data_IF_401354909028
#
_entry.id   IF_401354909028
#
_cell.length_a   1.000
_cell.length_b   1.000
_cell.length_c   1.000
_cell.angle_alpha   90.00
_cell.angle_beta   90.00
_cell.angle_gamma   90.00
#
_symmetry.space_group_name_H-M   'P 1'
#
loop_
_entity.id
_entity.type
_entity.pdbx_description
1 polymer ?
#
# COMPACT_ATOMS: atom_id res chain seq x y z
N UNK A 1 11.12 9.65 10.69
CA UNK A 1 11.99 8.96 9.53
C UNK A 1 13.21 10.44 9.02
N UNK A 2 12.40 11.46 8.36
CA UNK A 2 12.99 12.83 7.97
C UNK A 2 14.21 13.49 8.93
N UNK A 3 13.65 13.30 10.10
CA UNK A 3 14.33 14.11 11.12
C UNK A 3 15.99 13.45 11.73
N UNK A 4 15.73 12.00 11.43
CA UNK A 4 16.81 10.83 11.46
C UNK A 4 17.61 10.88 10.31
N UNK A 5 17.30 11.06 9.20
CA UNK A 5 18.05 11.43 7.88
C UNK A 5 18.81 12.55 7.51
N UNK A 6 18.24 13.66 8.04
CA UNK A 6 19.08 15.01 8.42
C UNK A 6 19.76 15.14 9.51
N UNK A 7 20.12 14.39 10.34
CA UNK A 7 20.99 14.31 11.70
C UNK A 7 22.21 14.09 10.74
N UNK A 8 22.70 14.84 11.82
CA UNK A 8 24.51 14.71 11.29
C UNK A 8 25.29 13.58 11.85
N UNK A 9 24.65 12.69 12.28
CA UNK A 9 24.96 11.13 12.60
C UNK A 9 24.20 10.26 12.01
N UNK A 10 23.44 10.56 11.00
CA UNK A 10 22.93 9.66 9.86
C UNK A 10 23.82 10.04 8.59
N UNK A 11 25.09 8.97 8.98
CA UNK A 11 26.04 8.44 7.75
C UNK A 11 25.16 7.77 6.31
N UNK A 12 24.71 7.20 6.43
CA UNK A 12 23.92 6.69 5.36
C UNK A 12 22.36 6.30 5.80
N UNK A 13 21.80 5.77 4.47
CA UNK A 13 20.56 5.42 4.96
C UNK A 13 19.65 4.53 3.92
N UNK A 14 19.03 4.10 3.98
CA UNK A 14 18.49 2.90 3.08
C UNK A 14 16.95 3.20 2.37
N UNK A 15 16.46 3.20 1.44
CA UNK A 15 14.73 3.34 1.04
C UNK A 15 14.50 1.72 0.70
N UNK A 16 13.57 1.40 1.43
CA UNK A 16 12.43 0.21 0.78
C UNK A 16 10.91 1.22 0.17
N UNK A 17 10.73 0.02 -0.32
CA UNK A 17 9.79 0.10 -1.40
C UNK A 17 8.62 0.12 -0.19
N UNK A 18 7.90 1.43 -0.69
CA UNK A 18 6.62 1.59 -0.36
C UNK A 18 5.18 1.20 -1.08
N UNK A 19 4.84 0.79 -1.81
CA UNK A 19 3.59 0.28 -2.05
C UNK A 19 4.09 1.56 -3.55
N UNK A 20 2.56 1.66 -3.77
CA UNK A 20 2.80 2.66 -5.46
C UNK A 20 3.67 3.51 -5.46
N UNK A 21 3.80 4.36 -4.26
CA UNK A 21 5.15 5.81 -4.20
C UNK A 21 6.24 5.24 -4.74
N UNK A 22 6.50 4.34 -4.45
CA UNK A 22 8.11 3.60 -5.42
C UNK A 22 7.86 3.25 -6.79
N UNK A 23 7.14 3.33 -7.25
CA UNK A 23 6.89 2.94 -8.87
C UNK A 23 6.69 4.39 -9.83
N UNK A 24 6.41 5.29 -9.08
CA UNK A 24 5.46 6.66 -9.25
C UNK A 24 7.21 7.30 -10.15
N UNK A 25 7.37 7.43 -11.49
CA UNK A 25 8.11 8.71 -12.11
C UNK A 25 8.35 9.54 -11.79
N UNK A 26 9.34 9.44 -10.38
CA UNK A 26 9.86 10.82 -9.75
C UNK A 26 10.28 12.17 -10.80
N UNK A 27 9.50 12.91 -11.11
CA UNK A 27 9.74 13.94 -12.27
C UNK A 27 11.40 14.06 -11.48
N UNK A 28 12.03 13.57 -12.61
CA UNK A 28 13.95 13.88 -12.88
C UNK A 28 13.84 15.51 -12.39
N UNK A 29 14.18 15.64 -11.29
CA UNK A 29 14.38 16.84 -10.58
C UNK A 29 15.48 17.64 -12.16
N UNK A 30 14.96 18.07 -12.69
CA UNK A 30 16.06 19.46 -13.49
C UNK A 30 15.86 20.38 -12.64
N UNK A 31 17.28 20.60 -11.64
CA UNK A 31 17.91 21.70 -11.48
C UNK A 31 17.28 22.97 -12.43
N UNK A 32 16.03 23.17 -12.89
CA UNK A 32 15.56 24.84 -13.45
C UNK A 32 16.21 25.38 -12.40
N UNK A 33 17.56 26.24 -12.85
CA UNK A 33 17.98 27.12 -12.22
C UNK A 33 16.91 28.43 -12.01
N UNK A 34 15.71 27.76 -11.09
CA UNK A 34 15.07 28.63 -10.32
C UNK A 34 15.70 29.38 -9.71
N UNK A 35 14.90 31.03 -9.52
CA UNK A 35 15.60 31.98 -8.82
C UNK A 35 15.73 31.84 -6.94
N UNK A 36 16.79 32.11 -6.44
CA UNK A 36 16.99 32.33 -4.44
C UNK A 36 15.47 31.86 -3.70
N UNK A 37 15.07 32.77 -4.35
CA UNK A 37 13.50 33.27 -3.76
C UNK A 37 12.45 32.42 -3.79
N UNK A 38 12.51 31.87 -5.12
CA UNK A 38 11.53 30.79 -5.38
C UNK A 38 11.77 29.24 -4.57
N UNK A 39 13.18 29.14 -4.41
CA UNK A 39 13.62 28.28 -3.60
C UNK A 39 12.97 28.13 -1.99
N UNK A 40 13.84 29.13 -1.65
CA UNK A 40 13.19 29.18 -0.54
C UNK A 40 11.71 29.61 -0.12
N UNK A 41 10.18 29.38 -0.99
CA UNK A 41 9.22 29.10 -0.73
C UNK A 41 8.91 28.19 -0.42
N UNK A 42 9.63 27.46 -1.96
CA UNK A 42 9.52 25.76 -2.21
C UNK A 42 9.70 25.08 -1.01
N UNK A 43 11.03 25.66 -0.50
CA UNK A 43 11.37 24.62 0.52
C UNK A 43 10.63 24.49 1.88
N UNK A 44 9.56 26.00 1.93
CA UNK A 44 9.11 25.90 3.07
C UNK A 44 7.60 25.01 2.76
N UNK A 45 7.09 24.85 1.53
CA UNK A 45 5.79 24.31 0.98
C UNK A 45 6.44 22.57 0.92
N UNK A 46 7.47 22.32 0.28
CA UNK A 46 8.08 21.07 0.32
C UNK A 46 8.68 20.05 1.11
N UNK A 47 8.46 20.75 2.53
CA UNK A 47 9.06 19.93 3.68
C UNK A 47 7.89 19.11 3.79
N UNK A 48 6.49 19.21 2.75
CA UNK A 48 5.57 18.05 2.89
C UNK A 48 5.84 16.87 1.45
N UNK A 49 6.87 17.63 0.85
CA UNK A 49 6.84 16.09 -0.48
C UNK A 49 7.79 15.70 -0.06
N UNK A 50 8.53 14.92 0.09
CA UNK A 50 9.93 14.42 0.72
C UNK A 50 10.81 13.67 -0.25
N UNK A 51 10.05 13.88 -1.56
CA UNK A 51 11.21 13.31 -2.92
C UNK A 51 12.45 13.50 -3.08
N UNK A 52 12.86 14.54 -2.56
CA UNK A 52 14.24 14.87 -2.56
C UNK A 52 15.47 14.55 -1.89
N UNK A 53 14.95 13.41 -1.07
CA UNK A 53 16.04 12.59 -0.19
C UNK A 53 16.71 11.21 -1.14
N UNK A 54 15.69 11.26 -2.03
CA UNK A 54 15.82 9.95 -3.31
C UNK A 54 17.03 9.92 -3.46
N UNK A 55 17.53 10.94 -3.79
CA UNK A 55 19.01 11.40 -4.69
C UNK A 55 20.14 12.13 -3.86
N UNK A 56 19.90 12.15 -3.03
CA UNK A 56 21.13 12.22 -1.70
C UNK A 56 22.17 11.32 -2.43
N UNK A 57 23.64 12.14 -2.41
CA UNK A 57 24.46 11.05 -1.93
C UNK A 57 24.90 9.88 -1.18
N UNK A 58 24.28 10.23 0.05
CA UNK A 58 24.58 9.12 1.33
C UNK A 58 23.07 8.20 1.09
N UNK A 59 22.08 8.15 0.20
CA UNK A 59 21.52 7.00 0.31
C UNK A 59 22.39 5.97 -0.34
N UNK A 60 22.47 4.96 0.46
CA UNK A 60 23.08 4.08 -0.09
C UNK A 60 22.71 2.87 -0.90
N UNK A 61 21.02 2.45 -0.60
CA UNK A 61 20.43 1.36 -1.54
C UNK A 61 18.88 1.85 -1.51
N UNK A 62 18.39 0.91 -2.77
CA UNK A 62 17.05 1.28 -2.42
C UNK A 62 16.32 -0.34 -2.58
N UNK A 63 15.80 -0.92 -2.15
CA UNK A 63 15.45 -1.84 -1.30
C UNK A 63 13.80 -2.69 -2.31
N UNK A 64 13.72 -3.21 -2.92
CA UNK A 64 12.05 -3.90 -3.26
C UNK A 64 11.71 -4.67 -4.17
N UNK A 65 10.97 -5.42 -4.99
CA UNK A 65 10.16 -6.50 -5.18
C UNK A 65 10.74 -6.97 -6.82
N UNK A 66 10.67 -5.28 -7.48
CA UNK A 66 11.01 -5.32 -8.84
C UNK A 66 12.11 -4.70 -9.41
N UNK A 67 12.59 -4.53 -10.47
CA UNK A 67 13.63 -3.86 -11.04
C UNK A 67 12.77 -2.31 -11.22
N UNK A 68 11.57 -2.46 -11.54
CA UNK A 68 10.92 -1.11 -11.87
C UNK A 68 10.98 -0.44 -10.57
N UNK A 69 10.98 -1.18 -9.06
CA UNK A 69 10.95 0.08 -8.34
C UNK A 69 11.95 1.42 -8.05
N UNK A 70 11.75 2.56 -7.89
CA UNK A 70 12.55 3.70 -7.63
C UNK A 70 13.01 4.04 -9.17
N UNK A 71 11.85 4.07 -10.51
CA UNK A 71 12.61 4.39 -11.39
C UNK A 71 13.48 5.06 -11.81
N UNK A 72 14.09 6.15 -11.41
CA UNK A 72 14.97 7.33 -11.66
C UNK A 72 16.07 6.93 -11.10
N UNK A 73 16.54 5.83 -10.46
CA UNK A 73 17.27 5.74 -9.30
C UNK A 73 18.20 4.56 -10.04
N UNK A 74 19.92 4.09 -10.39
CA UNK A 74 20.53 3.69 -10.95
C UNK A 74 20.38 2.09 -10.16
N UNK A 75 20.60 0.89 -11.38
CA UNK A 75 20.44 0.18 -10.80
C UNK A 75 21.27 -0.78 -10.03
N UNK A 76 23.08 0.12 -10.23
CA UNK A 76 23.67 0.04 -9.47
C UNK A 76 23.52 0.02 -7.95
N UNK A 77 22.58 1.12 -7.35
CA UNK A 77 21.90 1.34 -6.17
C UNK A 77 21.09 0.54 -5.42
N UNK A 78 20.37 -0.41 -6.50
CA UNK A 78 18.78 -1.09 -6.52
C UNK A 78 19.26 -2.69 -5.54
N UNK A 79 18.83 -3.01 -4.91
CA UNK A 79 18.37 -4.37 -4.51
C UNK A 79 17.27 -5.22 -4.66
N UNK A 80 17.15 -5.96 -5.36
CA UNK A 80 15.87 -6.41 -5.96
C UNK A 80 15.26 -7.90 -4.90
N UNK A 81 14.72 -8.06 -3.88
CA UNK A 81 14.35 -8.86 -3.93
C UNK A 81 13.36 -10.49 -4.39
N UNK A 82 14.64 -11.12 -5.30
CA UNK A 82 13.96 -12.03 -6.02
C UNK A 82 13.29 -13.38 -5.27
N UNK A 83 14.16 -13.46 -4.37
CA UNK A 83 13.65 -14.76 -3.51
C UNK A 83 12.90 -14.42 -2.06
N UNK A 84 11.57 -14.54 -2.30
CA UNK A 84 10.78 -14.09 -1.05
C UNK A 84 10.46 -15.75 -0.21
N UNK A 85 10.47 -16.73 -0.72
CA UNK A 85 10.58 -17.65 0.13
C UNK A 85 10.89 -17.98 1.29
N UNK A 86 11.97 -17.54 1.63
CA UNK A 86 12.74 -17.53 3.26
C UNK A 86 11.58 -16.28 3.71
N UNK A 87 10.72 -15.13 3.46
CA UNK A 87 9.49 -15.07 4.23
C UNK A 87 8.23 -15.99 4.70
N UNK A 88 8.08 -17.23 3.90
CA UNK A 88 7.31 -18.11 4.08
C UNK A 88 7.68 -18.79 5.93
N UNK A 89 8.90 -18.34 6.75
CA UNK A 89 9.45 -19.04 7.39
C UNK A 89 9.14 -18.78 8.82
N UNK A 90 8.40 -17.42 8.34
CA UNK A 90 8.52 -16.43 9.71
C UNK A 90 7.14 -16.25 9.20
N UNK A 91 6.44 -16.25 8.68
CA UNK A 91 4.93 -15.71 8.46
C UNK A 91 4.14 -17.07 8.47
N UNK A 92 3.23 -16.78 9.69
CA UNK A 92 2.11 -17.78 9.25
C UNK A 92 0.65 -17.37 8.95
N UNK A 93 0.28 -17.73 7.72
CA UNK A 93 -1.10 -17.68 7.10
C UNK A 93 -2.16 -17.70 7.72
N UNK A 94 -2.79 -16.68 7.93
CA UNK A 94 -4.45 -16.22 8.37
C UNK A 94 -5.51 -16.70 7.11
N UNK A 95 -5.20 -16.32 6.08
CA UNK A 95 -6.11 -16.38 4.97
C UNK A 95 -5.84 -18.23 4.15
N UNK A 96 -5.65 -19.08 4.57
CA UNK A 96 -5.39 -20.35 3.49
C UNK A 96 -6.76 -20.68 3.52
N UNK A 97 -7.05 -20.97 2.01
CA UNK A 97 -8.36 -21.58 1.64
C UNK A 97 -9.38 -20.08 1.21
N UNK A 98 -9.27 -19.66 1.67
CA UNK A 98 -9.63 -17.73 0.96
C UNK A 98 -8.87 -17.21 -0.32
N UNK A 99 -9.73 -17.25 -1.12
CA UNK A 99 -9.08 -16.81 -2.30
C UNK A 99 -9.74 -15.42 -2.64
N UNK A 100 -11.06 -14.90 -2.70
CA UNK A 100 -11.22 -13.67 -2.89
C UNK A 100 -11.36 -13.07 -1.53
N UNK A 101 -10.98 -11.49 -2.24
CA UNK A 101 -10.68 -10.69 -0.88
C UNK A 101 -10.80 -9.33 -1.11
N UNK A 102 -11.85 -8.51 -0.98
CA UNK A 102 -12.58 -7.20 -0.66
C UNK A 102 -11.61 -6.52 -0.20
N UNK A 103 -10.91 -5.22 -1.02
CA UNK A 103 -9.88 -4.17 -0.66
C UNK A 103 -10.78 -2.72 0.21
N UNK A 104 -10.78 -2.02 0.75
CA UNK A 104 -10.90 -0.61 1.18
C UNK A 104 -10.12 0.31 0.55
N UNK A 105 -10.28 1.65 0.35
CA UNK A 105 -9.38 2.73 0.27
C UNK A 105 -8.84 3.47 1.70
N UNK A 106 -8.37 4.24 1.63
CA UNK A 106 -7.87 5.01 2.74
C UNK A 106 -9.41 6.20 3.19
N UNK A 107 -9.58 5.86 4.35
CA UNK A 107 -11.12 6.60 4.71
C UNK A 107 -11.33 8.12 4.56
N UNK A 108 -9.81 8.87 4.38
CA UNK A 108 -9.92 10.16 4.44
C UNK A 108 -10.39 10.25 2.12
N UNK A 109 -10.02 9.43 1.59
CA UNK A 109 -10.70 9.27 0.05
C UNK A 109 -12.34 8.91 0.44
N UNK A 110 -12.95 8.73 1.01
CA UNK A 110 -14.32 8.61 1.42
C UNK A 110 -15.61 9.59 2.57
N UNK A 111 -16.14 10.33 2.03
CA UNK A 111 -16.61 10.74 3.27
C UNK A 111 -17.90 9.89 3.75
N UNK A 112 -18.17 10.41 5.26
CA UNK A 112 -18.14 9.19 6.30
C UNK A 112 -19.99 8.67 5.59
N UNK A 113 -20.70 9.83 5.45
CA UNK A 113 -22.14 9.49 4.52
C UNK A 113 -22.21 8.59 3.67
N UNK A 114 -20.54 7.78 2.92
CA UNK A 114 -20.91 7.23 1.82
C UNK A 114 -20.07 5.96 2.57
N UNK A 115 -19.71 5.76 3.55
CA UNK A 115 -18.78 4.55 3.65
C UNK A 115 -19.89 3.04 3.99
N UNK A 116 -21.20 3.23 4.24
CA UNK A 116 -22.21 2.38 3.87
C UNK A 116 -21.99 1.60 2.72
N UNK A 117 -22.58 2.63 1.92
CA UNK A 117 -22.73 1.89 0.48
C UNK A 117 -21.40 1.36 -0.05
N UNK A 118 -20.22 2.35 0.26
CA UNK A 118 -18.61 1.66 0.18
C UNK A 118 -18.57 -0.09 0.29
N UNK A 119 -18.89 -0.41 1.36
CA UNK A 119 -18.80 -1.31 2.34
C UNK A 119 -19.77 -2.50 1.84
N UNK A 120 -21.30 -1.79 1.58
CA UNK A 120 -21.83 -3.19 0.50
C UNK A 120 -21.86 -2.94 -0.26
N UNK A 121 -20.74 -2.37 -1.22
CA UNK A 121 -20.69 -2.48 -2.62
C UNK A 121 -19.22 -3.44 -2.51
N UNK A 122 -18.53 -3.74 -1.60
CA UNK A 122 -17.28 -4.30 -1.70
C UNK A 122 -17.79 -5.75 -1.20
N UNK A 123 -18.77 -5.69 -0.63
CA UNK A 123 -18.67 -7.29 -0.80
C UNK A 123 -19.82 -7.84 -1.05
N UNK A 124 -20.82 -7.15 -2.01
CA UNK A 124 -21.45 -7.77 -2.87
C UNK A 124 -20.41 -7.86 -4.27
N UNK A 125 -19.51 -7.30 -4.41
CA UNK A 125 -18.51 -8.05 -5.46
C UNK A 125 -17.50 -9.39 -4.56
N UNK A 126 -17.70 -9.42 -3.67
CA UNK A 126 -17.11 -11.18 -3.56
C UNK A 126 -18.36 -12.02 -4.01
N UNK A 127 -17.78 -13.22 -4.29
CA UNK A 127 -18.86 -14.86 -4.37
C UNK A 127 -19.53 -14.56 -3.56
N UNK A 128 -20.83 -15.97 -4.20
CA UNK A 128 -21.98 -16.24 -2.95
C UNK A 128 -21.06 -16.87 -2.24
N UNK A 129 -20.17 -17.86 -2.44
CA UNK A 129 -19.77 -18.58 -1.51
C UNK A 129 -18.33 -17.91 -0.31
N UNK A 130 -18.62 -16.21 -0.08
CA UNK A 130 -18.09 -15.73 0.94
C UNK A 130 -16.38 -14.88 0.78
N UNK A 131 -15.63 -14.67 1.22
CA UNK A 131 -14.29 -14.29 1.44
C UNK A 131 -13.79 -13.37 2.34
N UNK A 132 -12.59 -12.80 2.12
CA UNK A 132 -12.32 -11.99 2.98
C UNK A 132 -12.67 -10.23 2.88
N UNK A 133 -12.56 -9.42 3.90
CA UNK A 133 -12.37 -8.25 4.18
C UNK A 133 -11.05 -7.22 4.70
N UNK A 134 -10.17 -6.69 3.74
CA UNK A 134 -9.30 -6.01 4.51
C UNK A 134 -9.75 -4.65 4.29
N UNK A 135 -9.80 -4.00 5.31
CA UNK A 135 -10.24 -2.89 5.51
C UNK A 135 -8.80 -1.86 5.58
N UNK A 136 -8.88 -0.82 4.76
CA UNK A 136 -7.70 0.38 5.19
C UNK A 136 -7.24 0.61 6.52
N UNK A 137 -6.08 0.92 7.23
CA UNK A 137 -5.79 1.04 8.71
C UNK A 137 -6.44 2.04 9.03
N UNK A 138 -6.56 2.88 7.92
CA UNK A 138 -7.32 4.62 8.74
C UNK A 138 -8.97 3.96 9.12
N UNK A 139 -9.49 3.14 8.45
CA UNK A 139 -10.46 2.51 8.91
C UNK A 139 -11.08 1.46 10.11
N UNK A 140 -9.68 0.61 10.26
CA UNK A 140 -9.56 0.00 11.08
C UNK A 140 -9.25 0.97 12.33
N UNK A 141 -8.67 2.00 12.73
CA UNK A 141 -8.54 3.04 13.39
C UNK A 141 -9.52 3.89 14.07
N UNK A 142 -10.76 3.84 13.36
CA UNK A 142 -11.91 4.72 13.50
C UNK A 142 -13.07 3.39 13.86
N UNK A 143 -13.58 3.84 15.37
CA UNK A 143 -14.20 2.61 15.70
C UNK A 143 -15.75 3.09 15.07
N UNK A 144 -16.25 3.99 14.53
CA UNK A 144 -17.42 4.38 14.20
C UNK A 144 -17.13 3.56 12.78
N UNK A 145 -16.35 3.60 11.87
CA UNK A 145 -16.46 2.90 10.83
C UNK A 145 -15.97 1.33 11.36
N UNK A 146 -15.71 0.48 12.52
CA UNK A 146 -15.55 -0.82 12.80
C UNK A 146 -17.34 -0.84 13.21
N UNK A 147 -17.79 -0.40 13.96
CA UNK A 147 -18.86 -0.79 14.32
C UNK A 147 -20.15 -0.44 12.85
N UNK A 148 -20.12 0.41 11.71
CA UNK A 148 -20.87 0.28 10.95
C UNK A 148 -20.69 -0.86 10.32
N UNK A 149 -19.10 -1.33 9.97
CA UNK A 149 -18.83 -2.59 8.99
C UNK A 149 -19.61 -3.72 9.57
N UNK A 150 -19.25 -3.77 11.17
CA UNK A 150 -19.74 -5.31 11.50
C UNK A 150 -21.65 -5.40 11.61
N UNK A 151 -22.20 -4.03 11.56
CA UNK A 151 -23.65 -3.68 11.38
C UNK A 151 -24.07 -4.26 10.01
N UNK A 152 -23.26 -3.95 9.27
CA UNK A 152 -23.62 -4.27 7.51
C UNK A 152 -23.33 -5.45 7.50
N UNK A 153 -22.25 -6.20 7.93
CA UNK A 153 -21.87 -7.71 8.12
C UNK A 153 -23.34 -8.86 8.59
N UNK A 154 -23.76 -8.15 9.48
CA UNK A 154 -25.07 -8.71 10.36
C UNK A 154 -26.21 -8.31 9.72
N UNK A 155 -26.59 -7.69 8.49
CA UNK A 155 -27.61 -7.31 7.64
C UNK A 155 -27.38 -7.82 6.37
N UNK A 156 -26.22 -8.15 6.25
CA UNK A 156 -25.91 -9.07 4.46
C UNK A 156 -25.88 -10.38 4.81
N UNK A 157 -26.41 -11.12 5.52
CA UNK A 157 -26.65 -12.17 6.04
C UNK A 157 -26.49 -13.56 5.64
N UNK A 158 -26.09 -13.45 4.05
CA UNK A 158 -26.02 -14.07 3.14
C UNK A 158 -24.99 -14.90 2.64
N UNK A 159 -23.62 -14.29 3.04
CA UNK A 159 -22.23 -14.45 2.54
C UNK A 159 -21.23 -14.68 4.05
N UNK A 160 -20.14 -15.89 3.62
CA UNK A 160 -19.18 -16.21 4.56
C UNK A 160 -18.30 -15.31 4.59
N UNK A 161 -17.79 -14.39 5.06
CA UNK A 161 -17.22 -12.90 4.89
C UNK A 161 -16.90 -12.80 6.32
N UNK A 162 -15.25 -12.78 6.05
CA UNK A 162 -14.64 -12.65 7.33
C UNK A 162 -13.65 -11.20 7.19
N UNK A 163 -13.68 -10.43 8.51
CA UNK A 163 -12.87 -9.33 8.01
C UNK A 163 -11.52 -9.77 8.61
N UNK A 164 -10.43 -9.38 8.03
CA UNK A 164 -9.30 -9.34 8.09
C UNK A 164 -8.38 -9.19 9.29
N UNK A 165 -7.71 -9.61 10.32
CA UNK A 165 -6.91 -9.02 11.35
C UNK A 165 -6.13 -7.75 11.12
N UNK A 166 -5.86 -7.25 11.82
CA UNK A 166 -4.92 -5.71 11.89
C UNK A 166 -3.78 -6.35 11.35
N UNK A 167 -3.43 -7.22 11.99
CA UNK A 167 -1.70 -8.18 11.94
C UNK A 167 -1.65 -8.77 10.28
N UNK A 168 -2.67 -8.97 9.72
CA UNK A 168 -2.85 -10.05 7.74
C UNK A 168 -2.19 -8.56 7.23
N UNK A 169 -1.03 -9.36 6.71
CA UNK A 169 -0.07 -8.92 5.36
C UNK A 169 -0.44 -9.20 4.53
N UNK A 170 -1.50 -8.65 3.53
CA UNK A 170 -1.67 -9.73 1.96
C UNK A 170 -0.71 -9.85 1.07
N UNK A 171 0.45 -9.18 1.32
CA UNK A 171 1.89 -9.48 0.53
C UNK A 171 2.26 -10.82 1.05
N UNK A 172 2.11 -10.88 2.38
CA UNK A 172 2.72 -12.15 2.68
C UNK A 172 1.56 -13.06 2.26
N UNK A 173 0.31 -13.21 2.71
CA UNK A 173 -0.49 -14.15 2.33
C UNK A 173 -0.84 -14.61 1.06
N UNK A 174 -0.27 -13.73 -0.07
CA UNK A 174 -0.20 -13.83 -1.70
C UNK A 174 1.37 -15.03 -2.06
N UNK A 175 1.99 -14.76 -1.05
CA UNK A 175 3.75 -15.65 -1.11
C UNK A 175 2.63 -17.28 -0.84
N UNK A 176 1.71 -17.67 0.09
CA UNK A 176 1.72 -18.82 0.24
C UNK A 176 0.21 -19.76 -0.51
N UNK A 177 -0.39 -18.57 -1.47
CA UNK A 177 -1.45 -18.75 -1.89
C UNK A 177 -1.86 -17.84 -2.93
N UNK A 178 -2.05 -17.89 -4.29
CA UNK A 178 -2.78 -16.78 -5.13
C UNK A 178 -4.25 -16.25 -4.77
N UNK A 179 -3.96 -15.04 -4.60
CA UNK A 179 -5.49 -14.34 -4.03
C UNK A 179 -6.56 -13.80 -5.27
N UNK A 180 -7.72 -13.58 -5.21
CA UNK A 180 -8.49 -12.63 -6.12
C UNK A 180 -8.46 -11.72 -5.17
N UNK A 181 -7.57 -10.47 -5.20
CA UNK A 181 -8.34 -8.79 -4.33
C UNK A 181 -9.07 -8.21 -5.41
N UNK A 182 -10.03 -7.45 -4.84
CA UNK A 182 -11.23 -7.06 -5.54
C UNK A 182 -11.22 -5.65 -4.53
N UNK A 183 -10.83 -4.03 -5.43
CA UNK A 183 -11.35 -2.78 -4.60
C UNK A 183 -10.67 -2.21 -5.36
N UNK A 184 -10.80 -0.53 -5.15
CA UNK A 184 -9.98 0.38 -5.65
C UNK A 184 -8.33 0.21 -5.65
N UNK A 185 -7.86 1.08 -6.76
CA UNK A 185 -6.38 0.51 -7.00
C UNK A 185 -6.02 1.46 -5.97
N UNK A 186 -4.57 0.32 -5.41
CA UNK A 186 -3.65 0.27 -4.74
C UNK A 186 -2.90 -0.14 -4.42
N UNK A 187 -1.71 -0.05 -4.01
CA UNK A 187 -0.03 -0.55 -4.32
C UNK A 187 -0.60 -2.12 -4.44
N UNK A 188 -1.80 -2.48 -3.50
CA UNK A 188 -1.71 -4.19 -3.79
C UNK A 188 -2.08 -4.67 -4.79
N UNK A 189 -2.22 -3.78 -5.82
CA UNK A 189 -2.90 -4.30 -7.38
C UNK A 189 -1.52 -4.09 -7.89
N UNK A 190 -0.42 -4.12 -7.99
CA UNK A 190 0.94 -4.30 -8.03
C UNK A 190 1.78 -5.07 -7.68
N UNK A 191 1.50 -5.85 -6.51
CA UNK A 191 2.29 -7.03 -5.65
C UNK A 191 1.08 -7.91 -6.11
N UNK A 192 -0.26 -8.44 -6.00
CA UNK A 192 -1.03 -9.14 -6.87
C UNK A 192 -0.54 -9.71 -8.17
N UNK A 193 -0.11 -9.03 -9.02
CA UNK A 193 0.58 -9.21 -10.23
C UNK A 193 1.97 -9.66 -9.73
N UNK A 194 2.84 -9.02 -9.27
CA UNK A 194 4.31 -9.78 -8.85
C UNK A 194 4.24 -10.91 -8.14
N UNK A 195 3.33 -11.23 -7.11
CA UNK A 195 3.27 -12.79 -6.19
C UNK A 195 1.93 -13.68 -7.13
N UNK A 196 2.11 -13.38 -8.44
CA UNK A 196 1.11 -14.54 -9.31
C UNK A 196 -0.45 -14.37 -8.84
N UNK A 197 -1.14 -13.39 -7.84
CA UNK A 197 -2.55 -13.25 -8.06
C UNK A 197 -2.96 -12.25 -8.85
N UNK A 198 -4.60 -12.19 -8.79
CA UNK A 198 -5.45 -11.37 -9.88
C UNK A 198 -5.80 -10.13 -8.52
N UNK A 199 -5.93 -8.73 -9.76
CA UNK A 199 -6.36 -8.19 -9.05
C UNK A 199 -7.78 -7.48 -9.77
N UNK A 200 -8.90 -7.45 -9.20
CA UNK A 200 -10.14 -6.34 -9.96
C UNK A 200 -10.47 -5.39 -9.76
N UNK A 201 -10.41 -4.41 -10.03
CA UNK A 201 -10.62 -2.62 -9.96
C UNK A 201 -12.10 -2.90 -9.72
N UNK A 202 -12.49 -1.92 -8.44
CA UNK A 202 -13.69 -1.64 -8.09
C UNK A 202 -13.94 -0.17 -8.17
N UNK A 203 -14.65 0.48 -9.09
CA UNK A 203 -14.76 1.64 -8.68
C UNK A 203 -15.85 1.98 -7.55
N UNK A 204 -15.15 2.89 -5.93
CA UNK A 204 -16.15 2.83 -4.76
C UNK A 204 -17.13 4.40 -4.89
N UNK A 205 -16.69 4.90 -5.61
CA UNK A 205 -16.91 6.67 -5.36
C UNK A 205 -17.22 6.97 -6.87
#
# INVERSE_FOLDING_TARGET
>A
AEQLINSKMCRAHIYLEEGQASYRNCPSYQYNKTNLFQRFQRDRIRNAENNNQLFRDDAAAFIGLSRDVFPAISLRKKIVLDNLNSLKVIYNPSLLGISHIGLTCAARRVVPAKWRDMFIKIIDSLPSTGGAIKLHPSFMSDPMAIELFEEILEEVNNKDVVLCGYNVILELEMLFEPKHLIGPLTSLSRYAELLGSEFEQLELY
#
